data_IF_844833081332
#
_entry.id   IF_844833081332
#
_cell.length_a   1.000
_cell.length_b   1.000
_cell.length_c   1.000
_cell.angle_alpha   90.00
_cell.angle_beta   90.00
_cell.angle_gamma   90.00
#
_symmetry.space_group_name_H-M   'P 1'
#
loop_
_entity.id
_entity.type
_entity.pdbx_description
1 polymer ?
#
# COMPACT_ATOMS: atom_id res chain seq x y z
N UNK A 1 -3.01 52.68 -26.23
CA UNK A 1 -2.99 51.45 -26.09
C UNK A 1 -3.96 51.02 -25.23
N UNK A 2 -4.35 50.02 -25.35
CA UNK A 2 -6.18 49.87 -24.42
C UNK A 2 -5.94 48.51 -23.71
N UNK A 3 -5.10 46.90 -25.06
CA UNK A 3 -5.33 46.36 -24.24
C UNK A 3 -3.83 45.57 -24.89
N UNK A 4 -3.31 44.65 -23.75
CA UNK A 4 -2.60 43.56 -24.84
C UNK A 4 -2.92 42.18 -25.40
N UNK A 5 -2.54 41.67 -26.99
CA UNK A 5 -2.62 41.07 -27.47
C UNK A 5 -1.76 39.82 -27.34
N UNK A 6 -2.12 38.50 -27.11
CA UNK A 6 -0.62 37.62 -26.90
C UNK A 6 -1.55 36.51 -27.96
N UNK A 7 -0.14 35.84 -28.64
CA UNK A 7 -0.20 35.02 -29.62
C UNK A 7 0.63 33.39 -28.96
N UNK A 8 0.08 32.32 -28.73
CA UNK A 8 0.50 30.65 -28.46
C UNK A 8 0.16 30.03 -29.53
N UNK A 9 1.24 29.07 -29.62
CA UNK A 9 0.74 27.90 -30.62
C UNK A 9 -0.01 27.21 -29.08
N UNK A 10 -0.74 26.44 -30.07
CA UNK A 10 -1.76 25.14 -29.90
C UNK A 10 -1.22 24.24 -28.94
N UNK A 11 0.49 23.87 -29.17
CA UNK A 11 0.71 22.69 -28.75
C UNK A 11 1.25 22.99 -26.96
N UNK A 12 1.09 24.32 -26.41
CA UNK A 12 1.05 25.38 -25.42
C UNK A 12 -0.24 25.43 -24.32
N UNK A 13 -1.08 25.28 -25.57
CA UNK A 13 -3.01 25.21 -24.91
C UNK A 13 -2.88 25.34 -23.24
N UNK A 14 -2.05 24.05 -22.96
CA UNK A 14 -2.64 23.71 -21.45
C UNK A 14 -1.82 25.31 -20.60
N UNK A 15 -1.00 25.77 -21.12
CA UNK A 15 0.07 26.68 -20.29
C UNK A 15 -1.49 27.77 -20.10
N UNK A 16 -2.19 28.29 -20.98
CA UNK A 16 -3.61 28.95 -20.76
C UNK A 16 -4.57 28.67 -19.19
N UNK A 17 -4.32 26.93 -19.01
CA UNK A 17 -4.93 26.24 -18.12
C UNK A 17 -4.49 27.39 -16.47
N UNK A 18 -3.45 28.30 -16.46
CA UNK A 18 -3.23 29.19 -15.11
C UNK A 18 -3.67 30.11 -14.92
N UNK A 19 -4.55 30.53 -16.54
CA UNK A 19 -5.02 32.00 -16.28
C UNK A 19 -6.31 31.76 -16.71
N UNK A 20 -7.23 30.96 -16.61
CA UNK A 20 -8.55 30.50 -17.29
C UNK A 20 -9.40 30.97 -16.83
N UNK A 21 -9.42 31.76 -15.20
CA UNK A 21 -10.16 32.11 -14.18
C UNK A 21 -10.24 34.07 -14.30
N UNK A 22 -8.63 33.98 -14.91
CA UNK A 22 -9.37 35.77 -14.85
C UNK A 22 -10.17 36.32 -15.86
N UNK A 23 -10.99 37.14 -15.15
CA UNK A 23 -11.89 37.74 -15.79
C UNK A 23 -11.75 38.46 -16.83
N UNK A 24 -12.87 39.03 -18.17
CA UNK A 24 -12.59 39.72 -19.04
C UNK A 24 -11.02 38.79 -20.44
N UNK A 25 -10.73 38.29 -19.99
CA UNK A 25 -9.82 37.46 -20.94
C UNK A 25 -10.71 36.41 -22.32
N UNK A 26 -10.27 36.92 -23.25
CA UNK A 26 -11.18 36.37 -24.06
C UNK A 26 -9.77 35.64 -25.43
N UNK A 27 -10.39 33.98 -25.67
CA UNK A 27 -9.81 33.60 -26.28
C UNK A 27 -10.20 33.08 -27.69
N UNK A 28 -9.32 33.16 -29.35
CA UNK A 28 -9.99 32.87 -30.82
C UNK A 28 -8.26 32.06 -30.72
N UNK A 29 -8.96 30.64 -31.67
CA UNK A 29 -8.26 30.01 -32.66
C UNK A 29 -8.65 29.85 -34.13
N UNK A 30 -7.25 30.24 -34.87
CA UNK A 30 -6.74 30.54 -35.80
C UNK A 30 -5.61 29.29 -36.35
N UNK A 31 -6.32 28.23 -36.79
CA UNK A 31 -5.46 26.82 -37.24
C UNK A 31 -4.52 26.59 -36.03
N UNK A 32 -3.52 26.62 -35.96
CA UNK A 32 -2.10 26.30 -35.12
C UNK A 32 -1.37 27.34 -33.84
N UNK A 33 -2.44 28.43 -34.01
CA UNK A 33 -2.55 29.58 -33.16
C UNK A 33 -3.60 29.94 -32.26
N UNK A 34 -2.89 30.23 -30.90
CA UNK A 34 -4.46 30.38 -30.33
C UNK A 34 -3.96 32.08 -29.54
N UNK A 35 -4.65 32.89 -29.94
CA UNK A 35 -5.18 34.56 -30.09
C UNK A 35 -5.72 34.38 -28.62
N UNK A 36 -4.94 35.78 -27.70
CA UNK A 36 -5.69 35.76 -26.18
C UNK A 36 -5.88 37.25 -26.48
N UNK A 37 -6.88 38.05 -26.23
CA UNK A 37 -6.50 39.40 -25.44
C UNK A 37 -8.01 39.87 -24.49
N UNK A 38 -7.63 41.01 -23.57
CA UNK A 38 -8.67 41.22 -23.23
C UNK A 38 -7.42 41.62 -21.71
N UNK A 39 -6.00 41.70 -22.21
CA UNK A 39 -4.89 41.62 -21.05
C UNK A 39 -4.86 43.18 -20.77
N UNK A 40 -4.93 44.10 -19.51
CA UNK A 40 -4.52 45.25 -19.72
C UNK A 40 -3.06 45.91 -19.99
N UNK A 41 -3.02 46.92 -20.84
CA UNK A 41 -1.78 47.86 -21.28
C UNK A 41 -1.39 48.10 -20.50
N UNK A 42 -1.25 47.88 -19.03
CA UNK A 42 -0.49 48.06 -18.13
C UNK A 42 0.54 46.92 -17.35
N UNK A 43 0.73 46.84 -16.21
CA UNK A 43 1.55 45.71 -15.57
C UNK A 43 1.11 44.88 -16.11
N UNK A 44 1.24 43.52 -16.91
CA UNK A 44 0.48 42.20 -16.56
C UNK A 44 0.80 41.45 -15.33
N UNK A 45 -0.34 40.31 -14.79
CA UNK A 45 0.38 39.52 -13.92
C UNK A 45 1.02 38.60 -13.66
N UNK A 46 2.34 38.22 -13.00
CA UNK A 46 3.05 37.42 -13.23
C UNK A 46 2.64 36.23 -13.97
N UNK A 47 1.33 35.72 -13.74
CA UNK A 47 1.31 34.66 -14.13
C UNK A 47 0.84 34.38 -15.75
N UNK A 48 0.66 35.91 -16.91
CA UNK A 48 0.57 35.93 -18.20
C UNK A 48 1.79 36.27 -18.62
N UNK A 49 2.80 36.69 -17.72
CA UNK A 49 4.06 37.03 -18.38
C UNK A 49 5.22 36.07 -18.60
N UNK A 50 4.85 34.75 -17.57
CA UNK A 50 5.28 33.36 -17.74
C UNK A 50 5.16 32.47 -19.28
N UNK A 51 3.91 32.97 -19.68
CA UNK A 51 3.42 31.88 -20.30
C UNK A 51 4.39 31.69 -21.74
N UNK A 52 4.15 30.83 -22.59
CA UNK A 52 5.19 30.35 -23.88
C UNK A 52 4.78 31.35 -24.69
N UNK A 53 4.46 32.53 -24.99
CA UNK A 53 4.14 33.52 -25.92
C UNK A 53 5.19 33.25 -27.24
N UNK A 54 4.28 33.46 -28.62
CA UNK A 54 5.01 33.64 -29.41
C UNK A 54 5.17 34.98 -30.18
N UNK A 55 4.27 35.59 -29.88
CA UNK A 55 3.98 36.74 -30.32
C UNK A 55 3.30 38.01 -29.16
N UNK A 56 3.54 39.09 -28.73
CA UNK A 56 2.78 40.38 -27.84
C UNK A 56 2.48 41.25 -29.12
N UNK A 57 1.59 41.79 -28.24
CA UNK A 57 0.86 42.82 -29.53
C UNK A 57 0.36 43.83 -28.86
N UNK A 58 0.32 45.08 -28.61
CA UNK A 58 -0.21 46.31 -28.35
C UNK A 58 -1.20 46.40 -29.35
N UNK A 59 -2.68 46.47 -28.63
CA UNK A 59 -3.88 46.72 -29.41
C UNK A 59 -4.43 48.34 -28.74
N UNK A 60 -5.16 49.22 -30.34
CA UNK A 60 -5.63 50.50 -29.79
C UNK A 60 -7.25 50.16 -30.02
N UNK A 61 -8.08 51.19 -29.69
CA UNK A 61 -9.31 51.33 -29.99
C UNK A 61 -9.80 51.44 -31.46
N UNK A 62 -9.26 50.94 -32.66
CA UNK A 62 -9.25 50.55 -33.58
C UNK A 62 -8.61 49.30 -34.44
N UNK A 63 -8.91 48.64 -33.16
CA UNK A 63 -8.47 47.23 -33.38
C UNK A 63 -6.91 46.99 -33.91
N UNK A 64 -5.82 47.99 -34.14
CA UNK A 64 -4.39 47.69 -34.62
C UNK A 64 -3.45 47.49 -33.64
N UNK A 65 -2.73 46.31 -34.12
CA UNK A 65 -1.70 45.73 -33.89
C UNK A 65 -0.35 46.59 -33.72
N UNK A 66 0.22 46.83 -32.55
CA UNK A 66 1.70 47.02 -32.81
C UNK A 66 2.57 46.41 -31.86
N UNK A 67 3.35 45.91 -32.73
CA UNK A 67 4.89 45.24 -31.72
C UNK A 67 5.36 46.02 -30.32
N UNK A 68 6.25 45.05 -29.65
CA UNK A 68 6.71 45.83 -28.51
C UNK A 68 7.61 47.09 -28.86
N UNK A 69 7.15 48.34 -28.47
CA UNK A 69 8.21 49.21 -28.65
C UNK A 69 7.76 50.22 -29.77
N UNK A 70 7.18 49.47 -30.76
CA UNK A 70 6.89 49.93 -31.81
C UNK A 70 5.75 51.14 -31.96
N UNK A 71 6.09 52.57 -32.72
CA UNK A 71 4.70 53.40 -32.68
C UNK A 71 4.56 53.12 -34.02
N UNK A 72 4.39 52.40 -35.01
CA UNK A 72 3.47 52.03 -36.11
C UNK A 72 2.73 50.38 -36.24
N UNK A 73 1.76 50.31 -36.77
CA UNK A 73 0.60 48.87 -36.48
C UNK A 73 1.46 47.96 -37.39
N UNK A 74 1.64 46.90 -36.80
CA UNK A 74 1.91 46.16 -37.69
C UNK A 74 0.95 45.01 -38.32
N UNK A 75 0.05 45.33 -38.21
CA UNK A 75 -1.03 44.24 -38.36
C UNK A 75 -2.22 44.97 -38.17
N UNK A 76 -3.46 44.47 -38.43
CA UNK A 76 -4.60 44.81 -37.28
C UNK A 76 -5.39 43.13 -37.28
N UNK A 77 -5.87 43.58 -36.24
CA UNK A 77 -6.50 42.26 -35.16
C UNK A 77 -7.40 41.26 -36.44
N UNK A 78 -7.28 40.09 -36.60
CA UNK A 78 -7.89 39.31 -37.77
C UNK A 78 -9.44 38.81 -36.90
N UNK A 79 -10.66 38.80 -38.00
CA UNK A 79 -11.62 38.41 -37.57
C UNK A 79 -11.68 37.10 -37.03
N UNK A 80 -11.87 36.83 -35.93
CA UNK A 80 -11.69 35.70 -35.00
C UNK A 80 -13.19 35.33 -34.11
N UNK A 81 -13.59 34.26 -34.30
CA UNK A 81 -14.22 33.78 -33.11
C UNK A 81 -13.79 33.94 -31.43
N UNK A 82 -14.13 34.85 -31.16
CA UNK A 82 -13.71 35.18 -29.78
C UNK A 82 -14.59 34.57 -28.38
N UNK A 83 -14.31 34.10 -27.64
CA UNK A 83 -15.29 33.23 -26.78
C UNK A 83 -14.04 33.57 -25.02
N UNK A 84 -14.89 33.40 -23.83
CA UNK A 84 -14.56 33.05 -23.06
C UNK A 84 -13.50 32.08 -22.59
N UNK A 85 -11.87 33.06 -21.73
CA UNK A 85 -11.47 31.52 -22.02
C UNK A 85 -11.74 30.64 -20.82
N UNK A 86 -12.65 31.19 -19.67
CA UNK A 86 -13.07 29.89 -19.53
C UNK A 86 -13.67 29.12 -20.39
N UNK A 87 -14.45 29.52 -21.32
CA UNK A 87 -14.95 28.34 -21.75
C UNK A 87 -14.18 27.72 -22.81
N UNK A 88 -12.96 28.55 -23.19
CA UNK A 88 -12.00 28.05 -24.34
C UNK A 88 -11.43 26.87 -23.73
N UNK A 89 -10.77 26.88 -22.64
CA UNK A 89 -10.07 25.71 -21.91
C UNK A 89 -11.05 24.71 -21.03
N UNK A 90 -11.84 24.40 -21.63
CA UNK A 90 -12.32 22.62 -21.52
C UNK A 90 -11.79 21.94 -20.18
N UNK A 91 -11.93 21.82 -18.54
CA UNK A 91 -11.20 20.81 -17.51
C UNK A 91 -12.30 19.78 -17.50
N UNK A 92 -12.10 18.39 -18.09
CA UNK A 92 -12.45 17.11 -18.01
C UNK A 92 -11.38 16.94 -16.57
N UNK A 93 -12.83 16.06 -16.01
CA UNK A 93 -12.51 15.42 -14.60
C UNK A 93 -11.66 14.29 -14.98
N UNK A 94 -10.79 13.44 -14.39
CA UNK A 94 -9.97 12.37 -15.03
C UNK A 94 -11.20 11.73 -14.15
N UNK A 95 -12.03 10.62 -15.16
CA UNK A 95 -12.66 9.68 -15.16
C UNK A 95 -12.17 8.83 -13.94
N UNK A 96 -12.86 8.84 -13.12
CA UNK A 96 -12.55 7.70 -11.68
C UNK A 96 -12.70 6.20 -12.21
N UNK A 97 -11.16 5.38 -12.21
CA UNK A 97 -11.26 4.44 -12.10
C UNK A 97 -11.76 3.95 -10.76
N UNK A 98 -12.89 2.96 -11.43
CA UNK A 98 -13.67 1.85 -10.58
C UNK A 98 -12.12 0.98 -10.15
N UNK A 99 -11.97 0.42 -8.81
CA UNK A 99 -11.40 -0.66 -8.52
C UNK A 99 -11.80 -1.78 -8.89
N UNK A 100 -11.99 -1.76 -10.10
CA UNK A 100 -12.93 -2.46 -10.62
C UNK A 100 -11.84 -3.94 -11.49
N UNK A 101 -10.88 -4.14 -10.65
CA UNK A 101 -10.08 -5.32 -10.28
C UNK A 101 -10.35 -5.86 -8.86
N UNK A 102 -10.78 -7.05 -8.51
CA UNK A 102 -10.10 -7.57 -7.30
C UNK A 102 -9.16 -8.28 -8.00
N UNK A 103 -8.00 -8.05 -7.36
CA UNK A 103 -6.61 -8.95 -8.05
C UNK A 103 -7.17 -10.14 -7.08
N UNK A 104 -6.92 -10.99 -8.15
CA UNK A 104 -6.86 -12.74 -8.15
C UNK A 104 -6.45 -13.02 -6.60
N UNK A 105 -7.46 -13.52 -5.91
CA UNK A 105 -6.70 -14.33 -4.04
C UNK A 105 -5.69 -14.58 -4.57
N UNK A 106 -4.69 -13.97 -3.61
CA UNK A 106 -3.31 -14.25 -4.01
C UNK A 106 -3.32 -15.68 -2.86
N UNK A 107 -3.21 -16.84 -3.02
CA UNK A 107 -2.91 -17.88 -2.52
C UNK A 107 -1.58 -18.19 -1.54
N UNK A 108 -2.02 -17.65 -0.37
CA UNK A 108 -0.66 -17.50 0.82
C UNK A 108 -0.28 -19.02 0.75
N UNK A 109 0.69 -19.46 0.56
CA UNK A 109 1.58 -20.50 0.73
C UNK A 109 2.63 -20.74 1.99
N UNK A 110 2.52 -22.30 2.37
CA UNK A 110 3.95 -22.38 3.44
C UNK A 110 4.65 -22.23 2.37
N UNK A 111 6.24 -22.18 2.14
CA UNK A 111 7.50 -22.30 1.58
C UNK A 111 8.42 -22.76 2.43
N UNK A 112 9.60 -23.69 1.83
CA UNK A 112 10.89 -23.70 2.92
C UNK A 112 11.60 -22.50 2.18
N UNK A 113 12.23 -21.90 3.88
CA UNK A 113 12.91 -20.79 3.84
C UNK A 113 13.92 -20.58 3.11
N UNK A 114 14.13 -20.20 1.89
CA UNK A 114 15.08 -19.76 1.56
C UNK A 114 16.40 -19.23 1.93
N UNK A 115 17.70 -19.84 2.20
CA UNK A 115 18.83 -19.03 2.94
C UNK A 115 19.27 -19.25 4.52
N UNK A 116 20.58 -18.55 4.43
CA UNK A 116 21.25 -19.36 5.63
C UNK A 116 20.55 -18.31 6.17
N UNK A 117 19.42 -17.94 7.09
CA UNK A 117 19.18 -17.11 8.03
C UNK A 117 19.23 -17.70 9.39
N UNK A 118 20.01 -17.48 10.37
CA UNK A 118 20.13 -18.31 11.37
C UNK A 118 18.39 -18.02 12.25
N UNK A 119 18.05 -19.32 12.19
CA UNK A 119 16.38 -19.81 13.18
C UNK A 119 16.97 -19.42 14.53
N UNK A 120 16.39 -18.05 15.11
CA UNK A 120 15.75 -18.22 16.57
C UNK A 120 15.73 -19.53 16.92
N UNK A 121 16.06 -19.92 18.16
CA UNK A 121 15.46 -20.88 18.82
C UNK A 121 14.02 -21.31 18.70
N UNK A 122 14.08 -22.79 18.55
CA UNK A 122 13.11 -23.59 18.17
C UNK A 122 12.00 -23.08 19.79
N UNK A 123 10.71 -22.62 19.64
CA UNK A 123 10.10 -22.48 20.91
C UNK A 123 9.03 -23.24 21.09
N UNK A 124 8.86 -24.47 20.08
CA UNK A 124 8.05 -25.34 20.67
C UNK A 124 8.28 -26.76 19.83
N UNK A 125 7.40 -27.56 20.13
CA UNK A 125 7.91 -28.95 19.87
C UNK A 125 6.43 -29.84 20.09
N UNK A 126 5.93 -30.48 18.63
CA UNK A 126 5.03 -31.53 18.66
C UNK A 126 5.59 -32.95 18.56
N UNK A 127 5.23 -33.35 19.71
CA UNK A 127 5.44 -34.91 19.62
C UNK A 127 4.70 -35.78 20.39
N UNK A 128 4.54 -37.21 20.65
CA UNK A 128 3.70 -38.08 20.97
C UNK A 128 3.52 -37.86 22.21
N UNK A 129 2.37 -38.21 22.81
CA UNK A 129 1.84 -38.30 24.51
C UNK A 129 3.04 -39.01 25.26
N UNK A 130 2.91 -40.14 24.81
CA UNK A 130 3.74 -41.56 25.23
C UNK A 130 5.12 -40.98 25.83
N UNK A 131 5.31 -40.45 24.74
CA UNK A 131 7.01 -39.77 24.89
C UNK A 131 7.21 -38.63 25.88
N UNK A 132 6.53 -37.57 25.38
CA UNK A 132 6.22 -36.85 26.31
C UNK A 132 6.12 -37.06 27.98
N UNK A 133 5.74 -37.97 28.24
CA UNK A 133 4.72 -38.84 29.51
C UNK A 133 6.32 -39.36 30.22
N UNK A 134 6.87 -40.21 29.36
CA UNK A 134 8.34 -40.85 29.61
C UNK A 134 9.48 -39.69 30.12
N UNK A 135 9.52 -38.95 29.27
CA UNK A 135 10.18 -37.65 29.47
C UNK A 135 9.61 -36.31 31.16
N UNK A 136 8.75 -36.85 30.81
CA UNK A 136 8.38 -35.99 32.55
C UNK A 136 8.49 -37.12 33.62
N UNK A 137 8.31 -37.72 33.02
CA UNK A 137 8.69 -38.98 35.03
C UNK A 137 10.01 -38.78 35.00
N UNK A 138 10.85 -38.53 33.94
CA UNK A 138 12.01 -38.58 34.91
C UNK A 138 12.96 -36.95 34.93
N UNK A 139 11.76 -36.14 33.42
CA UNK A 139 13.14 -34.67 34.12
C UNK A 139 13.35 -33.92 35.10
N UNK A 140 14.09 -33.20 35.46
CA UNK A 140 14.56 -32.14 36.42
C UNK A 140 13.13 -31.01 36.60
N UNK A 141 12.83 -31.00 37.46
CA UNK A 141 11.94 -30.06 38.02
C UNK A 141 12.04 -28.88 37.37
N UNK A 142 13.35 -27.91 37.27
CA UNK A 142 13.58 -27.14 36.92
C UNK A 142 13.45 -26.71 35.46
N UNK A 143 13.40 -27.71 34.68
CA UNK A 143 13.21 -27.68 33.20
C UNK A 143 11.92 -27.63 32.86
N UNK A 144 10.64 -28.54 34.14
CA UNK A 144 9.19 -28.35 33.02
C UNK A 144 8.64 -26.85 33.88
N UNK A 145 9.35 -26.04 34.33
CA UNK A 145 9.08 -25.45 35.36
C UNK A 145 8.46 -23.89 34.37
N UNK A 146 8.98 -24.02 33.55
CA UNK A 146 8.74 -22.78 32.27
C UNK A 146 7.96 -22.96 30.61
N UNK A 147 7.55 -24.82 30.95
CA UNK A 147 7.19 -25.40 29.79
C UNK A 147 5.85 -25.18 29.79
N UNK A 148 5.16 -25.06 29.01
CA UNK A 148 3.58 -25.58 28.99
C UNK A 148 2.96 -26.36 27.78
N UNK A 149 2.06 -27.35 28.07
CA UNK A 149 1.88 -28.23 26.59
C UNK A 149 0.50 -28.17 26.29
N UNK A 150 -0.03 -28.71 25.48
CA UNK A 150 -1.80 -29.26 25.21
C UNK A 150 -1.76 -30.22 24.58
N UNK A 151 -2.41 -30.96 24.49
CA UNK A 151 -2.79 -32.60 23.74
C UNK A 151 -3.76 -32.50 22.97
N UNK A 152 -3.72 -32.79 21.87
CA UNK A 152 -4.44 -33.10 20.95
C UNK A 152 -5.72 -34.62 20.71
N UNK A 153 -6.65 -35.14 20.53
CA UNK A 153 -7.50 -36.35 20.84
C UNK A 153 -6.39 -37.51 19.88
N UNK A 154 -5.17 -36.98 19.11
CA UNK A 154 -4.62 -38.18 18.16
C UNK A 154 -3.39 -38.38 18.83
N UNK A 155 -3.91 -37.78 20.42
CA UNK A 155 -1.75 -38.49 21.59
C UNK A 155 -1.13 -37.78 21.19
N UNK A 156 -1.26 -36.56 20.10
CA UNK A 156 0.28 -35.62 20.25
C UNK A 156 0.22 -34.37 21.14
N UNK A 157 1.42 -34.16 21.40
CA UNK A 157 1.41 -33.13 22.67
C UNK A 157 2.15 -31.99 22.08
N UNK A 158 2.00 -31.09 21.60
CA UNK A 158 2.17 -29.78 21.39
C UNK A 158 2.80 -28.80 22.82
N UNK A 159 4.08 -28.99 22.92
CA UNK A 159 5.02 -28.21 24.16
C UNK A 159 5.48 -26.77 24.01
N UNK A 160 5.35 -25.91 24.38
CA UNK A 160 5.76 -24.78 24.69
C UNK A 160 6.54 -24.12 25.51
N UNK A 161 7.63 -22.95 25.21
CA UNK A 161 8.90 -22.93 26.16
C UNK A 161 9.91 -23.19 26.16
N UNK A 162 10.90 -22.55 27.81
CA UNK A 162 11.89 -23.17 27.64
C UNK A 162 12.81 -23.54 28.49
N UNK A 163 13.80 -24.18 28.48
CA UNK A 163 14.44 -24.75 27.77
C UNK A 163 13.82 -25.71 26.27
N UNK A 164 14.01 -25.76 25.04
CA UNK A 164 14.28 -26.56 24.20
C UNK A 164 14.24 -28.13 24.57
N UNK A 165 13.37 -29.09 24.76
CA UNK A 165 13.78 -30.40 25.11
C UNK A 165 14.53 -31.03 23.40
N UNK A 166 14.96 -32.19 24.15
CA UNK A 166 16.11 -32.79 23.03
C UNK A 166 15.20 -34.08 22.73
N UNK A 167 13.77 -33.68 22.52
CA UNK A 167 12.69 -35.01 22.06
C UNK A 167 12.93 -35.13 20.78
N UNK A 168 12.54 -36.22 20.29
CA UNK A 168 11.76 -36.87 19.03
C UNK A 168 10.65 -35.82 18.64
N UNK A 169 10.52 -35.20 17.53
CA UNK A 169 9.39 -34.38 17.35
C UNK A 169 9.63 -33.66 16.48
N UNK A 170 8.29 -32.68 16.13
CA UNK A 170 8.61 -31.50 14.65
C UNK A 170 8.75 -30.37 15.62
N UNK A 171 9.48 -29.82 15.55
CA UNK A 171 10.06 -28.48 16.01
C UNK A 171 9.44 -27.44 14.64
N UNK A 172 8.50 -26.24 16.14
CA UNK A 172 7.76 -24.84 15.51
C UNK A 172 9.00 -24.09 16.01
N UNK A 173 8.79 -22.70 15.39
CA UNK A 173 8.99 -21.04 15.53
C UNK A 173 7.90 -20.49 15.93
N UNK A 174 7.84 -20.07 17.34
CA UNK A 174 6.65 -19.29 17.28
C UNK A 174 6.90 -17.72 16.92
N UNK A 175 5.68 -16.65 16.47
CA UNK A 175 5.91 -15.68 15.81
C UNK A 175 4.42 -14.90 15.99
N UNK A 176 4.22 -13.69 16.43
CA UNK A 176 2.75 -13.39 16.54
C UNK A 176 1.62 -14.14 16.95
N UNK A 177 1.59 -15.20 17.64
CA UNK A 177 1.07 -16.13 18.36
C UNK A 177 0.89 -17.04 16.85
N UNK A 178 1.73 -17.38 16.10
CA UNK A 178 1.67 -18.59 15.07
C UNK A 178 3.07 -19.25 14.96
N UNK A 179 2.83 -20.59 14.99
CA UNK A 179 3.43 -21.66 15.27
C UNK A 179 3.72 -22.17 13.78
N UNK A 180 4.80 -22.15 13.38
CA UNK A 180 5.27 -22.27 11.75
C UNK A 180 6.25 -23.50 12.10
N UNK A 181 6.10 -24.49 11.23
CA UNK A 181 7.32 -25.48 11.16
C UNK A 181 8.70 -25.21 10.86
N UNK A 182 9.41 -25.51 12.21
CA UNK A 182 10.75 -24.80 11.82
C UNK A 182 11.79 -25.12 10.54
N UNK A 183 12.20 -23.99 9.87
CA UNK A 183 12.54 -23.83 8.36
C UNK A 183 11.87 -23.88 7.30
N UNK A 184 10.19 -23.67 7.40
CA UNK A 184 9.26 -22.98 6.92
C UNK A 184 9.25 -21.65 7.05
N UNK A 185 8.61 -20.47 6.02
CA UNK A 185 7.58 -19.31 6.29
C UNK A 185 6.53 -18.94 5.07
N UNK A 186 5.56 -18.02 5.24
CA UNK A 186 4.97 -17.49 4.45
C UNK A 186 5.30 -17.08 2.73
N UNK A 187 4.36 -16.96 2.04
CA UNK A 187 4.55 -16.54 0.50
C UNK A 187 3.38 -15.79 0.36
N UNK A 188 3.55 -14.74 0.81
CA UNK A 188 4.38 -13.95 0.58
C UNK A 188 4.93 -13.42 2.24
N UNK A 189 6.45 -13.34 2.43
CA UNK A 189 6.66 -13.28 4.14
C UNK A 189 6.26 -12.27 5.04
N UNK A 190 5.63 -11.04 4.31
CA UNK A 190 4.70 -10.41 4.70
C UNK A 190 4.15 -10.45 4.96
N UNK A 191 2.99 -11.79 5.02
CA UNK A 191 1.39 -11.60 4.71
C UNK A 191 0.93 -12.37 6.38
N UNK A 192 2.26 -12.51 7.61
CA UNK A 192 2.12 -13.04 8.95
C UNK A 192 0.95 -12.63 9.61
N UNK A 193 1.36 -11.05 9.76
CA UNK A 193 -0.12 -9.80 10.32
C UNK A 193 -1.58 -10.35 10.00
N UNK A 194 -1.25 -10.16 8.87
CA UNK A 194 -2.29 -10.69 7.79
C UNK A 194 -3.13 -11.84 8.30
N UNK A 195 -2.38 -12.63 8.59
CA UNK A 195 -3.04 -14.21 8.73
C UNK A 195 -3.33 -13.94 10.29
N UNK A 196 -2.50 -14.03 11.35
CA UNK A 196 -2.79 -13.71 12.70
C UNK A 196 -4.36 -13.33 12.48
N UNK A 197 -4.19 -11.70 11.98
CA UNK A 197 -5.79 -10.87 12.11
C UNK A 197 -6.91 -11.48 12.00
N UNK A 198 -6.97 -12.31 10.69
CA UNK A 198 -7.78 -12.83 9.88
C UNK A 198 -8.36 -14.23 10.63
N UNK A 199 -7.00 -15.30 10.74
CA UNK A 199 -7.71 -16.33 11.56
C UNK A 199 -7.97 -16.41 13.12
N UNK A 200 -7.34 -15.25 13.27
CA UNK A 200 -7.50 -15.04 14.72
C UNK A 200 -7.87 -13.81 15.28
N UNK A 201 -8.83 -13.05 14.99
CA UNK A 201 -9.48 -12.12 14.96
C UNK A 201 -9.29 -11.86 16.40
N UNK A 202 -9.62 -12.77 17.52
CA UNK A 202 -9.63 -12.45 19.21
C UNK A 202 -8.47 -12.81 19.92
N UNK A 203 -7.51 -12.67 18.81
CA UNK A 203 -5.93 -13.28 19.48
C UNK A 203 -6.22 -14.18 21.12
N UNK A 204 -7.11 -14.90 21.01
CA UNK A 204 -7.62 -16.27 22.35
C UNK A 204 -6.71 -17.12 21.97
N UNK A 205 -5.85 -17.00 21.68
CA UNK A 205 -4.97 -18.69 20.99
C UNK A 205 -3.78 -18.69 20.06
N UNK A 206 -3.25 -19.74 19.59
CA UNK A 206 -2.30 -20.08 18.90
C UNK A 206 -2.73 -20.61 17.32
N UNK A 207 -2.37 -20.51 16.24
CA UNK A 207 -2.32 -20.39 15.60
C UNK A 207 -1.30 -21.87 14.88
N UNK A 208 -1.63 -23.12 14.60
CA UNK A 208 -0.55 -23.95 14.51
C UNK A 208 -1.00 -24.56 12.99
N UNK A 209 0.09 -24.44 12.35
CA UNK A 209 0.75 -24.67 10.81
C UNK A 209 1.28 -25.66 10.59
N UNK A 210 0.44 -27.22 9.61
CA UNK A 210 1.76 -28.29 9.17
C UNK A 210 2.15 -27.73 8.20
N UNK A 211 3.26 -28.87 7.79
CA UNK A 211 4.12 -28.46 6.76
C UNK A 211 3.16 -28.78 5.40
N UNK A 212 2.09 -29.15 5.26
CA UNK A 212 1.02 -29.55 4.32
C UNK A 212 0.09 -28.51 3.91
N UNK A 213 -0.18 -27.55 4.86
CA UNK A 213 -0.64 -26.13 4.74
C UNK A 213 -2.07 -26.23 5.61
N UNK A 214 -2.05 -27.71 6.07
CA UNK A 214 -3.45 -27.16 7.33
C UNK A 214 -3.17 -26.49 8.16
N UNK A 215 -4.02 -26.18 9.27
CA UNK A 215 -4.01 -25.42 10.06
C UNK A 215 -4.82 -26.01 11.24
N UNK A 216 -4.61 -25.52 12.60
CA UNK A 216 -5.57 -25.53 13.87
C UNK A 216 -5.54 -24.45 14.64
N UNK A 217 -6.27 -23.89 15.15
CA UNK A 217 -6.35 -23.41 16.40
C UNK A 217 -6.49 -23.63 17.74
N UNK A 218 -5.21 -23.58 18.41
CA UNK A 218 -4.81 -24.07 19.83
C UNK A 218 -5.53 -22.52 20.81
N UNK A 219 -6.49 -23.14 21.64
CA UNK A 219 -6.34 -21.66 22.67
C UNK A 219 -5.51 -21.75 24.11
N UNK A 220 -5.51 -20.24 24.54
CA UNK A 220 -4.32 -20.34 25.42
C UNK A 220 -5.26 -21.57 27.00
N UNK A 221 -6.27 -21.32 26.61
CA UNK A 221 -7.09 -22.27 27.88
C UNK A 221 -6.28 -23.50 27.56
N UNK A 222 -5.99 -23.91 26.63
CA UNK A 222 -6.05 -25.72 26.29
C UNK A 222 -4.90 -25.88 27.07
N UNK A 223 -3.48 -24.93 27.05
CA UNK A 223 -2.34 -25.31 27.38
C UNK A 223 -2.54 -24.80 28.84
N UNK A 224 -1.67 -26.30 29.47
CA UNK A 224 -1.59 -26.00 30.96
C UNK A 224 0.13 -26.70 31.47
N UNK A 225 0.19 -25.89 32.52
CA UNK A 225 1.71 -25.95 32.64
C UNK A 225 2.36 -27.78 32.65
N UNK A 226 3.43 -28.33 32.58
CA UNK A 226 3.86 -29.02 32.45
C UNK A 226 4.65 -29.64 33.50
N UNK A 227 3.70 -30.11 34.13
CA UNK A 227 3.78 -30.64 36.16
C UNK A 227 3.13 -32.34 35.37
N UNK A 228 4.32 -33.34 36.24
CA UNK A 228 4.34 -34.70 36.18
C UNK A 228 2.60 -34.86 35.83
N UNK A 229 2.05 -34.53 37.12
CA UNK A 229 0.65 -34.86 37.59
C UNK A 229 -0.36 -34.51 36.40
N UNK A 230 0.18 -32.73 35.54
CA UNK A 230 -1.26 -32.88 34.58
C UNK A 230 -0.76 -34.08 33.45
N UNK A 231 0.16 -34.08 32.70
CA UNK A 231 0.96 -35.03 32.35
C UNK A 231 0.24 -36.40 32.65
N UNK A 232 0.34 -37.06 33.31
CA UNK A 232 -0.65 -37.92 33.98
C UNK A 232 -2.08 -38.01 33.83
N UNK A 233 -2.62 -37.16 34.23
CA UNK A 233 -4.23 -36.75 34.41
C UNK A 233 -4.41 -36.96 33.30
N UNK A 234 -3.78 -36.44 31.82
CA UNK A 234 -4.38 -36.38 30.46
C UNK A 234 -4.30 -37.32 30.15
N UNK A 235 -2.92 -38.57 30.76
CA UNK A 235 -2.55 -39.78 29.46
C UNK A 235 -4.21 -40.47 30.31
N UNK A 236 -4.75 -39.94 31.63
CA UNK A 236 -6.02 -40.99 31.79
C UNK A 236 -7.19 -40.25 31.08
N UNK A 237 -7.43 -39.10 30.92
CA UNK A 237 -8.59 -38.37 30.16
C UNK A 237 -8.58 -38.61 29.08
N UNK A 238 -7.59 -39.21 28.11
CA UNK A 238 -7.89 -39.48 26.62
C UNK A 238 -7.16 -40.87 26.19
#
# INVERSE_FOLDING_TARGET
MTEIVIVLSTAHAAALGSVRTFPGLLAARSGEEIWVRGIPAGKPDKKISVLPVMHTYFMDEQERLFAPAAQTPVAMLPALEWIPLLSFIKVTLPVSALPGVLEAPQRVKLVRRNGNVIIPGNDALLTSLEIWDTYVSTAPLVRLQHLYFAVSENREALIIGTPIMPLPGKTYILGDNILLPAGYDFDPPAITSLVTTTLNPLHDGILLFHENGHWEKIKFDCFVPATRSAVRLTNSMI
#
